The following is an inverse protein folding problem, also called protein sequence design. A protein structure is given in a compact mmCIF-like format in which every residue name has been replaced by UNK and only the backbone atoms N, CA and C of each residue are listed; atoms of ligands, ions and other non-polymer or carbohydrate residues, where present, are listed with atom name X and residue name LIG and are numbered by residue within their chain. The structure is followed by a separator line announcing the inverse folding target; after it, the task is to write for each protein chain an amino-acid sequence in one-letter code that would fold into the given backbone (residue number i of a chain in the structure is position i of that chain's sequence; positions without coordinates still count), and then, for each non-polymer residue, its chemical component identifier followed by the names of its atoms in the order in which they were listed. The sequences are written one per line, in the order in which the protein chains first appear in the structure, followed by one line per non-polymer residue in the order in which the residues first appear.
data_IF_063216855786
#
_entry.id   IF_063216855786
#
_cell.length_a   1.000
_cell.length_b   1.000
_cell.length_c   1.000
_cell.angle_alpha   90.00
_cell.angle_beta   90.00
_cell.angle_gamma   90.00
#
_symmetry.space_group_name_H-M   'P 1'
#
loop_
_entity.id
_entity.type
_entity.pdbx_description
1 polymer ?
#
# COMPACT_ATOMS: atom_id res chain seq x y z
N UNK A 1 -11.90 -7.17 -1.23
CA UNK A 1 -11.73 -5.60 -0.79
C UNK A 1 -10.68 -5.12 -1.38
N UNK A 2 -11.79 -3.88 -2.38
CA UNK A 2 -11.35 -2.49 -2.56
C UNK A 2 -12.84 -1.77 -3.02
N UNK A 3 -13.29 -1.59 -1.98
CA UNK A 3 -14.28 -1.26 -1.89
C UNK A 3 -14.60 0.75 -2.24
N UNK A 4 -13.02 1.15 -2.49
CA UNK A 4 -12.77 2.53 -2.71
C UNK A 4 -12.50 2.48 -4.35
N UNK A 5 -13.00 2.59 -5.41
CA UNK A 5 -12.76 2.11 -7.02
C UNK A 5 -11.85 3.54 -7.28
N UNK A 6 -10.63 3.64 -6.44
CA UNK A 6 -9.54 4.24 -6.68
C UNK A 6 -8.14 3.58 -7.40
N UNK A 7 -7.64 4.29 -8.30
CA UNK A 7 -6.61 4.02 -9.43
C UNK A 7 -5.41 3.72 -8.54
N UNK A 8 -5.18 4.65 -7.20
CA UNK A 8 -3.88 4.89 -6.48
C UNK A 8 -4.50 5.33 -5.60
N UNK A 9 -3.72 5.70 -4.65
CA UNK A 9 -3.62 5.64 -3.11
C UNK A 9 -1.93 6.47 -3.31
N UNK A 10 -2.12 7.65 -2.27
CA UNK A 10 -0.92 8.53 -1.53
C UNK A 10 -0.90 8.32 -0.03
N UNK A 11 0.03 8.59 0.66
CA UNK A 11 0.31 8.54 1.74
C UNK A 11 1.87 9.10 2.44
N UNK A 12 2.32 9.57 3.18
CA UNK A 12 3.32 10.58 3.15
C UNK A 12 3.68 10.69 4.95
N UNK A 13 3.23 10.78 5.77
CA UNK A 13 3.65 10.86 7.23
C UNK A 13 4.23 9.36 8.16
N UNK A 14 3.38 8.36 7.50
CA UNK A 14 3.50 6.97 7.78
C UNK A 14 4.76 6.55 6.76
N UNK A 15 5.13 6.81 5.88
CA UNK A 15 6.52 6.49 5.38
C UNK A 15 7.57 7.61 6.03
N UNK A 16 7.36 8.60 5.91
CA UNK A 16 8.50 9.65 6.62
C UNK A 16 8.82 9.25 7.84
N UNK A 17 8.03 9.05 8.36
CA UNK A 17 8.07 8.51 10.04
C UNK A 17 8.19 7.03 10.53
N UNK A 18 8.80 6.33 8.79
CA UNK A 18 8.94 5.05 9.09
C UNK A 18 7.90 4.20 9.56
N UNK A 19 6.76 4.24 10.04
CA UNK A 19 5.96 3.34 10.56
C UNK A 19 5.72 2.11 9.85
N UNK A 20 5.39 2.14 8.83
CA UNK A 20 5.71 1.25 7.27
C UNK A 20 6.50 1.58 6.74
N UNK A 21 7.31 -0.19 5.91
CA UNK A 21 8.11 0.33 4.82
C UNK A 21 7.22 0.17 3.50
N UNK A 22 8.09 0.83 2.29
CA UNK A 22 7.13 0.47 0.86
C UNK A 22 7.35 -1.20 0.83
N UNK A 23 8.26 -1.71 1.12
CA UNK A 23 7.98 -3.15 1.02
C UNK A 23 6.98 -3.96 1.48
N UNK A 24 7.24 -3.87 3.04
CA UNK A 24 6.03 -4.43 3.81
C UNK A 24 4.49 -3.89 3.44
N UNK A 25 4.39 -2.54 2.62
CA UNK A 25 3.30 -2.00 2.22
C UNK A 25 2.32 -2.69 1.42
N UNK A 26 3.67 -3.11 0.26
CA UNK A 26 3.32 -3.42 -1.00
C UNK A 26 3.36 -5.42 -0.94
N UNK A 27 4.04 -6.04 0.25
CA UNK A 27 3.67 -7.27 0.89
C UNK A 27 2.15 -7.40 1.25
N UNK A 28 1.98 -6.65 1.96
CA UNK A 28 0.44 -7.23 2.46
C UNK A 28 -0.84 -6.22 1.39
N UNK A 29 -0.57 -5.21 0.16
CA UNK A 29 -1.19 -5.11 -0.71
C UNK A 29 -1.84 -6.10 -1.70
N UNK A 30 -0.17 -6.74 -1.98
CA UNK A 30 -0.53 -8.33 -2.61
C UNK A 30 -0.94 -9.78 -1.86
N UNK A 31 -1.32 -9.27 -0.55
CA UNK A 31 -1.63 -10.73 -0.09
C UNK A 31 -2.82 -10.21 0.20
N UNK A 32 -4.29 -9.32 -0.13
CA UNK A 32 -5.12 -8.70 -0.23
C UNK A 32 -5.34 -8.78 -1.45
N UNK A 33 -4.32 -9.53 -2.22
CA UNK A 33 -5.23 -9.36 -3.80
C UNK A 33 -5.05 -7.90 -4.61
N UNK A 34 -4.10 -7.14 -3.85
CA UNK A 34 -4.33 -5.50 -5.08
C UNK A 34 -3.20 -5.91 -5.59
N UNK A 35 -3.21 -5.50 -7.04
CA UNK A 35 -1.75 -5.75 -7.63
C UNK A 35 -0.59 -4.46 -7.58
N UNK A 36 0.05 -4.97 -7.51
CA UNK A 36 1.37 -4.07 -7.33
C UNK A 36 2.70 -4.62 -7.49
N UNK A 37 3.57 -3.40 -7.96
CA UNK A 37 4.98 -3.88 -8.61
C UNK A 37 5.48 -4.16 -7.08
N UNK A 38 6.44 -4.80 -7.41
CA UNK A 38 7.39 -5.62 -6.06
C UNK A 38 8.71 -4.76 -6.29
#
# INVERSE_FOLDING_TARGET
LVEGKADAALAASIFHYREFSIKETKEYLRSNGVPVRL
#
